data_IF_845022915657
#
_entry.id   IF_845022915657
#
_cell.length_a   1.000
_cell.length_b   1.000
_cell.length_c   1.000
_cell.angle_alpha   90.00
_cell.angle_beta   90.00
_cell.angle_gamma   90.00
#
_symmetry.space_group_name_H-M   'P 1'
#
loop_
_entity.id
_entity.type
_entity.pdbx_description
1 polymer ?
#
# COMPACT_ATOMS: atom_id res chain seq x y z
N UNK A 1 -2.74 -31.06 19.56
CA UNK A 1 -3.29 -30.26 20.78
C UNK A 1 -1.97 -29.12 21.16
N UNK A 2 -0.74 -29.17 20.80
CA UNK A 2 0.68 -28.30 21.12
C UNK A 2 0.54 -27.01 19.94
N UNK A 3 0.42 -27.99 18.46
CA UNK A 3 0.42 -27.31 17.18
C UNK A 3 -0.90 -26.16 17.21
N UNK A 4 -1.98 -27.09 16.93
CA UNK A 4 -2.79 -25.91 17.06
C UNK A 4 -3.29 -25.30 18.09
N UNK A 5 -2.84 -24.84 19.58
CA UNK A 5 -2.57 -23.87 19.78
C UNK A 5 -2.08 -22.88 19.69
N UNK A 6 -0.48 -23.53 19.15
CA UNK A 6 0.71 -22.73 18.68
C UNK A 6 -0.17 -21.77 16.88
N UNK A 7 -0.42 -22.36 16.52
CA UNK A 7 -1.67 -21.71 15.45
C UNK A 7 -2.53 -20.80 15.80
N UNK A 8 -3.74 -20.95 16.71
CA UNK A 8 -4.70 -20.43 17.25
C UNK A 8 -3.70 -19.03 17.84
N UNK A 9 -2.92 -19.29 18.80
CA UNK A 9 -1.94 -18.19 19.33
C UNK A 9 -1.55 -17.15 18.02
N UNK A 10 -0.97 -17.67 16.75
CA UNK A 10 -0.37 -16.95 16.03
C UNK A 10 -1.80 -16.25 15.36
N UNK A 11 -2.58 -16.82 14.99
CA UNK A 11 -3.49 -16.32 14.45
C UNK A 11 -4.30 -14.94 15.14
N UNK A 12 -4.08 -15.17 16.51
CA UNK A 12 -4.74 -14.19 18.00
C UNK A 12 -3.44 -13.04 17.59
N UNK A 13 -2.85 -13.23 18.11
CA UNK A 13 -1.29 -12.26 17.62
C UNK A 13 -1.55 -11.02 16.54
N UNK A 14 -1.72 -11.64 15.39
CA UNK A 14 -2.30 -11.77 14.33
C UNK A 14 -3.15 -10.13 14.42
N UNK A 15 -4.43 -10.32 14.91
CA UNK A 15 -5.56 -10.24 15.16
C UNK A 15 -5.24 -8.67 16.20
N UNK A 16 -4.48 -9.40 16.83
CA UNK A 16 -4.02 -7.75 17.68
C UNK A 16 -3.29 -6.97 16.89
N UNK A 17 -1.97 -6.94 16.42
CA UNK A 17 -1.57 -6.39 15.35
C UNK A 17 -2.22 -6.24 14.40
N UNK A 18 -3.32 -6.14 14.18
CA UNK A 18 -4.23 -5.92 13.10
C UNK A 18 -5.40 -4.60 13.86
N UNK A 19 -5.28 -4.75 14.79
CA UNK A 19 -6.11 -3.85 16.06
C UNK A 19 -5.03 -3.09 16.25
N UNK A 20 -3.91 -2.82 16.59
CA UNK A 20 -2.73 -1.68 16.46
C UNK A 20 -3.19 -0.84 15.34
N UNK A 21 -3.10 -1.42 14.05
CA UNK A 21 -3.00 -0.75 13.20
C UNK A 21 -3.91 0.16 13.16
N UNK A 22 -5.16 -0.35 13.04
CA UNK A 22 -6.49 0.27 13.28
C UNK A 22 -6.73 1.72 14.19
N UNK A 23 -5.78 1.09 15.21
CA UNK A 23 -5.62 2.49 16.16
C UNK A 23 -4.43 3.22 15.68
N UNK A 24 -3.73 3.04 15.05
CA UNK A 24 -2.78 4.28 14.60
C UNK A 24 -3.19 4.74 13.36
N UNK A 25 -4.09 4.13 12.50
CA UNK A 25 -4.72 4.86 11.34
C UNK A 25 -5.25 5.72 12.18
N UNK A 26 -6.53 5.51 12.59
CA UNK A 26 -7.23 6.81 13.86
C UNK A 26 -6.18 7.64 14.33
N UNK A 27 -4.73 7.08 15.04
CA UNK A 27 -4.34 8.24 15.57
C UNK A 27 -3.82 9.12 14.49
N UNK A 28 -3.29 8.66 13.58
CA UNK A 28 -2.80 9.72 12.55
C UNK A 28 -4.10 10.57 12.29
N UNK A 29 -4.89 10.08 11.61
CA UNK A 29 -6.39 10.90 11.36
C UNK A 29 -6.64 12.17 12.84
N UNK A 30 -6.67 11.54 14.21
CA UNK A 30 -6.89 12.38 15.54
C UNK A 30 -5.53 13.76 15.42
N UNK A 31 -4.09 13.29 15.43
CA UNK A 31 -3.17 13.92 15.14
C UNK A 31 -3.05 15.05 14.03
N UNK A 32 -4.08 14.85 13.05
CA UNK A 32 -3.97 16.11 11.46
C UNK A 32 -4.94 16.63 12.09
N UNK A 33 -5.97 16.27 12.79
CA UNK A 33 -7.06 16.99 13.57
C UNK A 33 -6.39 18.32 14.10
N UNK A 34 -5.93 17.59 15.11
CA UNK A 34 -5.61 18.21 16.24
C UNK A 34 -4.22 19.40 15.67
N UNK A 35 -3.36 19.67 14.96
CA UNK A 35 -2.15 19.94 14.89
C UNK A 35 -2.22 20.60 13.38
N UNK A 36 -2.72 20.52 12.43
CA UNK A 36 -3.28 20.59 11.34
C UNK A 36 -4.43 21.30 10.52
N UNK A 37 -5.29 21.00 11.40
CA UNK A 37 -6.52 21.26 10.71
C UNK A 37 -6.99 21.35 9.69
N UNK A 38 -6.78 19.80 9.65
CA UNK A 38 -7.69 19.31 7.89
C UNK A 38 -6.60 19.89 6.64
N UNK A 39 -5.23 20.61 6.86
CA UNK A 39 -4.56 20.90 5.68
C UNK A 39 -3.75 19.32 5.24
N UNK A 40 -4.46 19.43 4.14
CA UNK A 40 -4.23 17.81 3.13
C UNK A 40 -2.51 17.43 3.22
N UNK A 41 -2.09 18.69 2.55
CA UNK A 41 -0.89 18.63 1.96
C UNK A 41 0.38 18.15 2.91
N UNK A 42 0.15 18.41 4.07
CA UNK A 42 1.14 18.24 5.17
C UNK A 42 0.53 17.01 6.72
N UNK A 43 0.04 16.55 6.11
CA UNK A 43 -0.38 15.64 7.53
C UNK A 43 0.42 14.47 7.94
N UNK A 44 0.31 14.07 9.08
CA UNK A 44 0.49 12.94 9.28
C UNK A 44 0.03 12.06 8.46
N UNK A 45 -1.00 11.68 8.40
CA UNK A 45 -2.15 10.48 7.39
C UNK A 45 -1.23 10.80 5.74
N UNK A 46 -0.58 11.81 5.40
CA UNK A 46 -0.01 11.86 3.89
C UNK A 46 1.23 11.03 4.04
N UNK A 47 2.24 11.77 5.62
CA UNK A 47 3.55 11.28 5.54
C UNK A 47 3.42 9.80 5.74
N UNK A 48 2.78 8.95 6.92
CA UNK A 48 2.22 7.43 6.80
C UNK A 48 2.23 6.64 5.36
N UNK A 49 1.32 7.65 4.71
CA UNK A 49 0.67 6.86 2.99
C UNK A 49 1.96 6.38 2.37
N UNK A 50 3.07 7.57 2.43
CA UNK A 50 4.37 7.72 1.81
C UNK A 50 5.34 6.88 1.98
N UNK A 51 5.09 6.72 3.42
CA UNK A 51 6.44 5.71 3.94
C UNK A 51 5.94 3.86 3.90
N UNK A 52 4.85 3.91 3.75
CA UNK A 52 3.87 2.74 3.96
C UNK A 52 4.41 1.79 2.63
N UNK A 53 3.92 2.76 1.51
CA UNK A 53 4.06 2.21 -0.03
C UNK A 53 5.42 2.37 -0.27
N UNK A 54 6.20 3.20 0.22
CA UNK A 54 8.02 3.41 -0.31
C UNK A 54 8.18 1.94 0.50
N UNK A 55 8.16 1.48 1.60
CA UNK A 55 8.93 0.05 2.62
C UNK A 55 8.08 -0.99 1.91
N UNK A 56 7.06 -0.81 1.43
CA UNK A 56 6.43 -2.07 0.78
C UNK A 56 6.55 -2.55 -0.46
N UNK A 57 7.32 -1.03 -1.64
CA UNK A 57 7.70 -1.29 -2.64
C UNK A 57 9.05 -1.77 -2.62
N UNK A 58 9.78 -0.97 -1.99
CA UNK A 58 11.19 -1.40 -1.44
C UNK A 58 11.27 -3.01 -1.03
N UNK A 59 10.77 -3.61 -0.15
CA UNK A 59 10.43 -4.77 0.15
C UNK A 59 10.43 -5.63 -1.13
N UNK A 60 8.90 -5.73 -1.89
CA UNK A 60 9.51 -6.37 -2.92
C UNK A 60 10.06 -6.02 -4.44
N UNK A 61 10.78 -5.33 -4.42
CA UNK A 61 12.26 -5.03 -5.26
C UNK A 61 12.91 -5.95 -4.87
N UNK A 62 13.44 -5.53 -2.98
CA UNK A 62 14.23 -6.12 -2.48
C UNK A 62 14.40 -7.89 -2.61
N UNK A 63 13.11 -8.46 -2.35
CA UNK A 63 12.79 -9.57 -2.43
C UNK A 63 12.83 -10.03 -4.20
N UNK A 64 12.93 -9.32 -5.22
CA UNK A 64 12.71 -9.75 -6.72
C UNK A 64 14.21 -10.04 -6.89
N UNK A 65 15.22 -9.02 -6.53
CA UNK A 65 16.52 -9.10 -6.46
C UNK A 65 17.01 -10.37 -5.96
N UNK A 66 16.70 -10.82 -4.38
CA UNK A 66 17.48 -11.88 -3.79
C UNK A 66 17.28 -13.07 -3.77
N UNK A 67 15.64 -13.34 -4.38
CA UNK A 67 15.04 -14.49 -4.73
C UNK A 67 15.28 -14.45 -6.01
N UNK A 68 15.96 -13.62 -6.95
CA UNK A 68 15.46 -13.82 -8.44
C UNK A 68 14.54 -13.94 -8.81
N UNK A 69 13.09 -13.51 -8.50
CA UNK A 69 11.77 -13.97 -8.57
C UNK A 69 11.21 -12.71 -9.66
N UNK A 70 11.56 -12.89 -10.94
CA UNK A 70 11.45 -12.12 -11.35
C UNK A 70 9.83 -11.03 -12.01
N UNK A 71 8.92 -12.32 -11.65
CA UNK A 71 7.60 -11.22 -11.29
C UNK A 71 7.59 -10.48 -10.27
N UNK A 72 8.18 -10.57 -9.18
CA UNK A 72 7.84 -9.56 -8.17
C UNK A 72 8.43 -8.21 -8.88
N UNK A 73 9.22 -7.89 -9.62
CA UNK A 73 9.49 -6.16 -10.05
C UNK A 73 8.63 -6.31 -10.93
N UNK A 74 7.73 -6.53 -11.34
CA UNK A 74 6.20 -6.02 -11.76
C UNK A 74 5.41 -5.81 -10.48
N UNK A 75 5.18 -6.25 -9.43
CA UNK A 75 4.66 -6.10 -8.12
C UNK A 75 5.41 -4.31 -7.55
N UNK A 76 6.39 -4.86 -7.46
CA UNK A 76 7.48 -3.94 -6.83
C UNK A 76 7.47 -2.52 -7.81
N UNK A 77 7.57 -2.70 -8.69
CA UNK A 77 7.27 -1.65 -9.72
C UNK A 77 6.20 -0.73 -9.70
N UNK A 78 4.88 -1.39 -10.27
CA UNK A 78 3.87 -0.88 -9.74
C UNK A 78 3.37 -0.31 -8.08
N UNK A 79 4.04 -0.64 -7.42
CA UNK A 79 4.27 0.08 -5.93
C UNK A 79 4.80 1.13 -6.14
N UNK A 80 5.94 1.59 -6.63
CA UNK A 80 6.71 2.28 -6.77
C UNK A 80 6.44 3.53 -7.59
N UNK A 81 5.78 2.89 -8.66
CA UNK A 81 4.76 3.65 -8.99
C UNK A 81 3.70 4.79 -8.52
N UNK A 82 2.77 3.93 -7.72
CA UNK A 82 1.91 4.49 -6.90
C UNK A 82 2.47 5.60 -5.36
N UNK A 83 3.93 4.74 -5.25
CA UNK A 83 5.00 6.22 -4.58
C UNK A 83 5.00 7.47 -5.20
N UNK A 84 5.43 7.11 -6.17
CA UNK A 84 6.60 8.29 -6.92
C UNK A 84 4.14 9.53 -7.35
N UNK A 85 3.29 8.53 -7.36
CA UNK A 85 2.19 9.40 -7.66
C UNK A 85 2.21 10.21 -6.29
N UNK A 86 1.93 9.49 -5.25
CA UNK A 86 1.53 10.30 -3.83
C UNK A 86 2.50 11.11 -3.98
N UNK A 87 3.91 11.33 -3.97
CA UNK A 87 4.69 12.50 -3.82
C UNK A 87 4.35 13.46 -5.46
N UNK A 88 3.67 13.81 -5.65
CA UNK A 88 2.89 14.40 -7.02
C UNK A 88 2.73 16.20 -6.72
N UNK A 89 2.69 15.87 -5.35
CA UNK A 89 2.65 17.61 -4.77
C UNK A 89 4.26 17.85 -4.72
N UNK A 90 4.96 17.15 -4.57
CA UNK A 90 6.42 17.64 -4.63
C UNK A 90 6.89 18.26 -6.41
N UNK A 91 6.37 17.18 -6.88
CA UNK A 91 6.49 17.32 -8.48
C UNK A 91 6.09 18.48 -9.05
N UNK A 92 4.93 18.34 -8.70
CA UNK A 92 4.48 20.06 -9.34
C UNK A 92 4.82 21.28 -9.30
N UNK A 93 6.06 21.05 -7.87
CA UNK A 93 6.86 22.55 -7.94
C UNK A 93 7.48 22.56 -9.04
N UNK A 94 7.93 21.67 -10.41
CA UNK A 94 8.71 21.95 -10.94
C UNK A 94 7.79 22.16 -12.14
N UNK A 95 6.96 21.33 -12.71
CA UNK A 95 5.17 21.50 -13.64
C UNK A 95 4.43 20.55 -13.23
N UNK A 96 3.55 20.67 -13.79
CA UNK A 96 2.32 20.01 -13.53
C UNK A 96 2.10 18.75 -14.00
N UNK A 97 2.46 17.52 -12.98
CA UNK A 97 2.34 15.84 -14.10
C UNK A 97 3.83 15.51 -14.21
N UNK A 98 4.73 16.24 -13.43
CA UNK A 98 5.95 15.96 -13.39
C UNK A 98 6.32 14.59 -13.18
N UNK A 99 5.80 14.21 -12.22
CA UNK A 99 5.65 12.60 -11.21
C UNK A 99 6.02 11.47 -12.69
N UNK A 100 5.18 11.93 -13.70
CA UNK A 100 5.23 10.98 -14.85
C UNK A 100 5.98 10.39 -15.31
N UNK A 101 7.28 11.40 -15.79
CA UNK A 101 8.55 11.38 -15.92
C UNK A 101 9.63 10.52 -15.45
N UNK A 102 8.84 10.48 -14.32
CA UNK A 102 9.71 9.84 -13.21
C UNK A 102 9.11 8.40 -12.97
N UNK A 103 8.21 8.25 -13.10
CA UNK A 103 7.43 6.83 -12.90
C UNK A 103 7.60 5.84 -13.78
N UNK A 104 7.49 6.83 -15.38
CA UNK A 104 7.88 5.86 -16.61
C UNK A 104 8.76 5.41 -17.16
N UNK A 105 10.52 5.77 -16.69
CA UNK A 105 11.62 5.06 -16.80
C UNK A 105 11.12 3.52 -15.82
N UNK A 106 11.09 3.80 -14.46
CA UNK A 106 11.03 2.98 -13.36
C UNK A 106 10.09 1.44 -13.59
N UNK A 107 8.70 2.21 -14.25
CA UNK A 107 8.15 0.85 -14.48
C UNK A 107 8.27 0.55 -15.58
N UNK A 108 9.15 1.25 -16.52
CA UNK A 108 10.43 0.69 -18.17
C UNK A 108 11.49 -0.47 -17.12
N UNK A 109 12.22 -0.11 -16.28
CA UNK A 109 13.27 -0.22 -15.27
C UNK A 109 13.35 -1.77 -15.30
N UNK A 110 11.80 -1.51 -14.13
CA UNK A 110 10.90 -2.82 -13.92
C UNK A 110 10.50 -3.72 -15.08
N UNK A 111 9.77 -3.47 -15.94
CA UNK A 111 8.96 -4.15 -17.04
C UNK A 111 10.80 -5.23 -17.32
N UNK A 112 11.44 -4.40 -17.52
CA UNK A 112 12.64 -4.95 -18.39
C UNK A 112 13.31 -6.28 -17.47
N UNK A 113 13.77 -6.13 -16.03
CA UNK A 113 14.56 -6.97 -15.39
C UNK A 113 13.20 -7.89 -15.07
N UNK A 114 11.74 -7.75 -14.93
CA UNK A 114 10.91 -8.75 -15.42
C UNK A 114 11.03 -9.73 -16.41
N UNK A 115 11.64 -8.95 -17.70
CA UNK A 115 11.56 -9.98 -18.52
C UNK A 115 12.65 -10.20 -18.89
N UNK A 116 13.82 -9.81 -18.54
CA UNK A 116 15.42 -10.28 -18.79
C UNK A 116 15.76 -12.09 -18.34
N UNK A 117 14.85 -12.64 -17.48
CA UNK A 117 14.82 -13.92 -17.05
C UNK A 117 13.94 -14.89 -17.97
N UNK A 118 12.87 -14.26 -18.80
CA UNK A 118 11.97 -14.97 -19.62
C UNK A 118 10.73 -14.66 -19.07
N UNK A 119 9.75 -14.61 -20.31
CA UNK A 119 8.76 -14.68 -20.00
C UNK A 119 7.81 -15.58 -19.17
N UNK A 120 8.20 -16.75 -19.41
CA UNK A 120 7.91 -18.01 -18.49
C UNK A 120 8.51 -17.79 -16.95
N UNK A 121 9.59 -17.28 -16.78
CA UNK A 121 9.65 -17.31 -15.62
C UNK A 121 9.20 -16.46 -14.68
N UNK A 122 9.16 -14.97 -15.55
CA UNK A 122 7.67 -14.15 -15.02
C UNK A 122 6.95 -14.11 -14.24
N UNK A 123 5.64 -15.32 -15.42
CA UNK A 123 4.48 -15.57 -15.02
C UNK A 123 4.41 -16.74 -14.08
N UNK A 124 5.45 -17.85 -14.03
CA UNK A 124 5.66 -18.66 -13.13
C UNK A 124 5.97 -18.31 -11.67
N UNK A 125 6.44 -17.13 -11.52
CA UNK A 125 6.91 -16.69 -9.81
C UNK A 125 6.00 -15.54 -9.97
N UNK A 126 5.23 -15.00 -10.33
CA UNK A 126 3.94 -14.14 -10.67
C UNK A 126 3.02 -14.92 -10.17
N UNK A 127 2.98 -15.98 -10.53
CA UNK A 127 1.61 -17.18 -10.06
C UNK A 127 1.93 -17.78 -9.04
N UNK A 128 3.49 -17.98 -8.60
CA UNK A 128 3.53 -18.28 -6.95
C UNK A 128 2.84 -17.46 -5.98
N UNK A 129 3.64 -16.03 -6.45
CA UNK A 129 3.05 -15.37 -5.33
C UNK A 129 1.78 -15.19 -5.32
N UNK A 130 0.54 -14.87 -6.30
CA UNK A 130 -0.30 -15.40 -6.29
C UNK A 130 -1.20 -16.14 -5.69
N UNK A 131 -0.55 -17.43 -5.65
CA UNK A 131 -0.96 -18.56 -4.78
C UNK A 131 -0.56 -18.18 -3.07
N UNK A 132 -0.56 -17.52 -2.37
CA UNK A 132 -0.04 -16.76 -1.21
C UNK A 132 -1.43 -16.02 -0.72
N UNK A 133 -1.25 -16.06 0.52
CA UNK A 133 -2.25 -15.17 1.23
C UNK A 133 -2.05 -13.95 1.37
N UNK A 134 -0.34 -13.52 1.24
CA UNK A 134 -0.08 -12.32 1.17
C UNK A 134 -0.68 -11.45 -0.61
N UNK A 135 -0.76 -12.34 -1.20
CA UNK A 135 -1.31 -11.89 -2.51
C UNK A 135 -2.56 -11.39 -2.45
N UNK A 136 -3.59 -12.02 -2.14
CA UNK A 136 -5.17 -11.61 -1.18
C UNK A 136 -5.14 -10.43 -0.65
N UNK A 137 -4.28 -10.38 0.60
CA UNK A 137 -4.22 -9.09 1.38
C UNK A 137 -3.41 -7.64 0.56
N UNK A 138 -2.30 -7.92 -0.21
CA UNK A 138 -2.39 -7.08 -0.93
C UNK A 138 -3.01 -6.66 -2.03
N UNK A 139 -3.91 -7.49 -2.54
CA UNK A 139 -4.94 -6.90 -3.58
C UNK A 139 -6.28 -6.49 -2.96
N UNK A 140 -6.39 -7.09 -1.52
CA UNK A 140 -7.45 -6.25 -0.99
C UNK A 140 -7.12 -4.53 -0.26
N UNK A 141 -6.05 -4.41 0.08
CA UNK A 141 -5.03 -3.28 0.15
C UNK A 141 -5.42 -2.18 -0.99
N UNK A 142 -4.89 -2.74 -2.16
CA UNK A 142 -4.87 -2.32 -3.75
C UNK A 142 -6.47 -1.89 -3.78
N UNK A 143 -7.35 -2.84 -3.63
CA UNK A 143 -8.48 -2.34 -4.02
C UNK A 143 -9.34 -1.28 -3.18
N UNK A 144 -9.09 -1.27 -1.63
CA UNK A 144 -9.05 -0.51 -0.55
C UNK A 144 -8.83 1.17 -1.18
N UNK A 145 -7.24 1.27 -1.35
CA UNK A 145 -6.67 2.26 -1.57
C UNK A 145 -7.23 2.91 -3.56
N UNK A 146 -7.09 2.14 -4.33
CA UNK A 146 -7.54 2.83 -5.59
C UNK A 146 -8.60 2.65 -6.09
N UNK A 147 -9.68 1.90 -5.29
CA UNK A 147 -11.32 1.85 -6.23
C UNK A 147 -12.10 2.41 -4.74
N UNK A 148 -11.85 2.06 -4.14
CA UNK A 148 -12.68 2.55 -2.38
C UNK A 148 -12.79 3.42 -1.74
N UNK A 149 -11.79 3.93 -1.86
CA UNK A 149 -11.24 5.43 -1.25
C UNK A 149 -12.26 6.59 -2.20
N UNK A 150 -11.52 5.95 -3.62
CA UNK A 150 -12.34 6.90 -4.57
C UNK A 150 -13.65 7.37 -4.49
N UNK A 151 -13.94 6.11 -4.78
CA UNK A 151 -15.80 6.03 -4.13
C UNK A 151 -16.18 6.64 -3.07
N UNK A 152 -15.58 5.96 -1.67
CA UNK A 152 -16.37 6.77 -0.54
C UNK A 152 -15.77 8.60 -0.79
N UNK A 153 -14.56 9.02 -1.51
CA UNK A 153 -14.53 10.18 -1.43
C UNK A 153 -15.13 11.23 -2.89
N UNK A 154 -16.32 10.44 -2.79
CA UNK A 154 -16.72 11.18 -4.12
C UNK A 154 -17.30 12.57 -3.57
N UNK A 155 -17.44 13.61 -3.65
CA UNK A 155 -18.11 14.78 -3.58
C UNK A 155 -19.63 15.06 -3.20
N UNK A 156 -20.00 14.68 -4.63
CA UNK A 156 -21.43 14.33 -4.27
C UNK A 156 -22.57 14.05 -3.42
N UNK A 157 -21.25 12.85 -3.05
CA UNK A 157 -22.38 11.60 -2.43
C UNK A 157 -22.26 12.51 -0.58
N UNK A 158 -21.00 13.29 -0.51
CA UNK A 158 -21.10 13.84 0.44
C UNK A 158 -22.12 15.12 0.46
N UNK A 159 -22.16 15.65 -0.26
CA UNK A 159 -23.12 17.06 -0.19
C UNK A 159 -24.79 16.39 -0.26
N UNK A 160 -24.95 15.43 -0.84
CA UNK A 160 -27.12 14.86 -1.06
C UNK A 160 -26.77 14.38 0.53
N UNK A 161 -25.57 13.66 1.16
CA UNK A 161 -25.66 12.96 2.80
C UNK A 161 -25.69 13.94 3.67
N UNK A 162 -24.73 15.28 3.56
CA UNK A 162 -25.41 16.38 4.83
C UNK A 162 -25.90 17.41 4.53
N UNK A 163 -26.26 17.69 2.80
CA UNK A 163 -27.34 18.74 2.69
C UNK A 163 -26.20 19.89 2.99
N UNK A 164 -27.18 21.15 3.74
CA UNK A 164 -27.06 22.44 3.78
C UNK A 164 -25.95 22.42 4.85
N UNK A 165 -25.10 21.79 5.73
CA UNK A 165 -24.30 21.53 6.39
C UNK A 165 -22.96 20.51 6.22
N UNK A 166 -22.98 20.94 4.60
CA UNK A 166 -21.53 20.26 4.38
C UNK A 166 -20.61 20.51 5.04
N UNK A 167 -19.53 19.38 5.29
CA UNK A 167 -17.87 19.78 5.92
C UNK A 167 -16.97 18.93 5.02
N UNK A 168 -16.15 19.88 4.06
CA UNK A 168 -15.55 19.35 3.40
C UNK A 168 -13.89 18.36 4.29
N UNK A 169 -14.22 18.64 6.11
CA UNK A 169 -13.00 17.80 6.64
C UNK A 169 -13.49 16.63 6.93
N UNK A 170 -15.22 16.60 6.76
CA UNK A 170 -15.44 15.05 6.96
C UNK A 170 -15.09 13.93 5.99
N UNK A 171 -15.44 14.64 4.60
CA UNK A 171 -15.01 14.05 3.00
C UNK A 171 -13.57 13.44 3.42
N UNK A 172 -13.15 14.71 3.01
CA UNK A 172 -11.51 14.43 3.56
C UNK A 172 -11.19 13.29 4.81
N UNK A 173 -11.60 13.34 6.16
CA UNK A 173 -11.06 12.32 6.51
C UNK A 173 -11.56 10.95 6.62
N UNK A 174 -12.45 11.17 5.80
CA UNK A 174 -12.75 9.39 5.41
C UNK A 174 -12.18 8.63 4.38
N UNK A 175 -11.90 9.76 3.07
CA UNK A 175 -11.06 9.37 1.96
C UNK A 175 -10.01 9.01 2.39
N UNK A 176 -8.62 9.92 3.20
CA UNK A 176 -7.71 9.34 3.16
C UNK A 176 -7.38 8.76 4.15
N UNK A 177 -8.32 8.72 4.92
CA UNK A 177 -8.39 7.40 6.25
C UNK A 177 -8.41 6.12 5.54
N UNK A 178 -8.97 5.83 4.61
CA UNK A 178 -9.37 4.83 3.97
C UNK A 178 -8.48 4.45 3.42
N UNK A 179 -7.63 5.18 2.49
CA UNK A 179 -6.01 5.27 1.60
C UNK A 179 -5.29 5.07 3.01
N UNK A 180 -5.17 5.35 3.94
CA UNK A 180 -4.11 5.14 5.46
C UNK A 180 -4.29 3.33 5.45
N UNK A 181 -5.55 3.19 5.51
CA UNK A 181 -5.65 1.89 5.90
C UNK A 181 -5.57 0.85 4.97
N UNK A 182 -5.50 1.40 3.45
CA UNK A 182 -5.66 0.25 2.41
C UNK A 182 -3.92 0.40 2.47
N UNK A 183 -3.36 1.29 2.41
CA UNK A 183 -1.46 1.04 2.72
C UNK A 183 -1.02 0.57 3.80
N UNK A 184 -1.79 0.55 4.71
CA UNK A 184 -1.41 -0.32 5.93
C UNK A 184 -1.69 -2.28 5.60
N UNK A 185 -2.52 -1.86 4.78
CA UNK A 185 -2.65 -3.56 4.72
C UNK A 185 -1.67 -4.13 3.04
N UNK A 186 -1.59 -3.17 2.73
CA UNK A 186 -0.34 -3.43 1.57
C UNK A 186 1.09 -3.84 2.31
N UNK A 187 1.04 -2.68 3.10
CA UNK A 187 2.79 -2.61 4.10
C UNK A 187 2.49 -4.21 4.84
N UNK A 188 1.33 -4.79 5.17
CA UNK A 188 1.42 -6.14 6.20
C UNK A 188 1.84 -7.45 5.22
N UNK A 189 0.56 -7.05 4.11
CA UNK A 189 1.30 -8.45 3.09
C UNK A 189 2.31 -8.09 1.95
N UNK A 190 3.05 -7.32 2.20
CA UNK A 190 4.70 -6.73 1.90
C UNK A 190 5.69 -7.72 3.18
N UNK A 191 5.61 -7.28 4.15
CA UNK A 191 5.94 -7.74 5.29
C UNK A 191 5.99 -9.38 4.93
N UNK A 192 4.59 -9.94 5.51
CA UNK A 192 3.96 -11.44 5.98
C UNK A 192 4.98 -12.17 4.26
N UNK A 193 4.83 -11.26 3.13
CA UNK A 193 5.68 -12.31 1.99
C UNK A 193 7.17 -12.35 2.46
N UNK A 194 7.70 -11.02 2.39
CA UNK A 194 9.28 -11.13 3.14
C UNK A 194 9.35 -12.67 4.24
N UNK A 195 8.81 -12.37 4.99
CA UNK A 195 8.53 -13.51 6.25
C UNK A 195 8.48 -14.64 5.62
N UNK A 196 7.71 -15.14 4.65
CA UNK A 196 7.55 -16.48 3.94
C UNK A 196 8.43 -16.95 2.91
N UNK A 197 8.91 -15.88 2.32
CA UNK A 197 10.07 -16.51 1.41
C UNK A 197 11.51 -16.46 2.18
N UNK A 198 11.62 -15.99 3.12
CA UNK A 198 12.91 -15.85 4.04
C UNK A 198 12.74 -17.40 4.81
N UNK A 199 11.82 -17.82 5.46
CA UNK A 199 11.47 -19.40 6.40
C UNK A 199 11.94 -19.93 4.75
N UNK A 200 11.17 -20.02 4.19
CA UNK A 200 11.75 -21.54 2.88
C UNK A 200 12.90 -21.40 2.67
N UNK A 201 13.91 -20.63 3.09
CA UNK A 201 15.13 -21.06 2.67
C UNK A 201 16.01 -21.43 3.85
N UNK A 202 15.24 -21.92 4.84
CA UNK A 202 15.88 -22.87 6.10
C UNK A 202 16.10 -24.15 6.48
N UNK A 203 15.01 -24.32 5.33
CA UNK A 203 14.82 -25.92 4.75
C UNK A 203 15.55 -26.99 3.33
#
# INVERSE_FOLDING_TARGET
MKEDLRFVIKNFIYFLLYGVVCALVLGCIYLDIKYFKYLPERGFVERAQELLICVSASVFLWLAWKKNKSGLWLVGGFLACMFIRELDIVFDKIFHGAWAYVAIPVACLCIFKAWKNGFKETVASLAEFMRTQAFIRLTTGLLTVMVFSRLIGYKPMWKLAMGKHYYWSVKFIVEEGTELFGYSIIFLAAVEYACYLLKQKED
#
